data_IF_950889138454
#
_entry.id   IF_950889138454
#
_cell.length_a   1.000
_cell.length_b   1.000
_cell.length_c   1.000
_cell.angle_alpha   90.00
_cell.angle_beta   90.00
_cell.angle_gamma   90.00
#
_symmetry.space_group_name_H-M   'P 1'
#
loop_
_entity.id
_entity.type
_entity.pdbx_description
1 polymer ?
#
# COMPACT_ATOMS: atom_id res chain seq x y z
N UNK A 1 23.95 -19.07 27.91
CA UNK A 1 22.33 -19.43 28.52
C UNK A 1 21.78 -18.72 27.55
N UNK A 2 21.08 -19.23 26.83
CA UNK A 2 20.32 -18.33 25.85
C UNK A 2 19.86 -17.34 26.65
N UNK A 3 19.69 -16.04 25.94
CA UNK A 3 18.79 -14.69 26.56
C UNK A 3 17.20 -14.54 25.98
N UNK A 4 16.22 -14.50 26.57
CA UNK A 4 14.88 -14.14 26.07
C UNK A 4 14.42 -12.78 26.30
N UNK A 5 14.51 -12.08 25.50
CA UNK A 5 14.30 -10.33 25.25
C UNK A 5 13.38 -10.22 24.57
N UNK A 6 12.12 -9.73 25.28
CA UNK A 6 10.75 -9.25 24.76
C UNK A 6 11.28 -7.80 24.66
N UNK A 7 11.47 -7.01 23.09
CA UNK A 7 11.49 -5.86 23.00
C UNK A 7 10.47 -4.96 22.51
N UNK A 8 9.61 -5.43 22.55
CA UNK A 8 7.92 -5.08 22.22
C UNK A 8 6.62 -5.16 23.15
N UNK A 9 6.21 -6.39 23.33
CA UNK A 9 5.11 -6.37 24.22
C UNK A 9 4.87 -5.93 25.36
N UNK A 10 6.19 -7.09 26.18
CA UNK A 10 6.26 -6.64 27.43
C UNK A 10 6.45 -5.26 28.02
N UNK A 11 7.92 -4.57 26.92
CA UNK A 11 7.35 -2.73 27.18
C UNK A 11 6.37 -2.04 27.50
N UNK A 12 5.58 -2.69 25.91
CA UNK A 12 4.44 -1.56 26.35
C UNK A 12 3.10 -1.98 26.63
N UNK A 13 2.93 -3.26 27.34
CA UNK A 13 2.17 -3.84 28.37
C UNK A 13 2.63 -3.29 30.21
N UNK A 14 4.40 -2.82 30.07
CA UNK A 14 4.41 -2.25 30.93
C UNK A 14 4.11 -0.66 31.31
N UNK A 15 4.06 0.00 29.95
CA UNK A 15 3.85 1.80 29.47
C UNK A 15 5.52 2.14 29.68
N UNK A 16 6.12 1.68 29.16
CA UNK A 16 7.40 2.15 28.87
C UNK A 16 7.30 2.44 27.73
N UNK A 17 6.91 2.02 26.32
CA UNK A 17 6.79 2.33 25.28
C UNK A 17 5.17 2.55 24.81
N UNK A 18 5.02 3.28 23.82
CA UNK A 18 3.62 4.01 23.41
C UNK A 18 3.22 3.39 22.06
N UNK A 19 4.52 2.86 21.43
CA UNK A 19 4.12 1.69 19.97
C UNK A 19 5.20 1.20 19.97
N UNK A 20 5.08 0.00 19.08
CA UNK A 20 5.79 -0.80 18.64
C UNK A 20 7.51 -0.41 17.37
N UNK A 21 7.62 0.73 17.16
CA UNK A 21 8.04 1.27 16.33
C UNK A 21 9.71 1.27 16.56
N UNK A 22 10.38 0.71 15.86
CA UNK A 22 12.03 0.53 16.28
C UNK A 22 12.59 1.10 14.93
N UNK A 23 14.06 1.74 15.86
CA UNK A 23 15.11 2.80 15.17
C UNK A 23 16.18 1.71 15.74
N UNK A 24 16.58 1.63 14.35
CA UNK A 24 18.29 0.55 14.59
C UNK A 24 19.47 1.05 13.92
N UNK A 25 20.17 1.84 14.37
CA UNK A 25 21.41 2.71 14.42
C UNK A 25 22.62 1.79 14.31
N UNK A 26 23.56 1.55 13.65
CA UNK A 26 24.96 1.25 13.23
C UNK A 26 25.65 1.57 12.65
N UNK A 27 26.84 1.51 12.58
CA UNK A 27 27.76 1.26 11.45
C UNK A 27 27.92 0.37 10.40
N UNK A 28 28.48 0.38 9.55
CA UNK A 28 28.54 -0.76 8.47
C UNK A 28 29.09 -2.10 9.18
N UNK A 29 28.94 -2.93 9.02
CA UNK A 29 29.63 -3.93 9.75
C UNK A 29 29.33 -4.61 11.17
N UNK A 30 27.82 -3.48 11.66
CA UNK A 30 27.89 -3.89 12.97
C UNK A 30 26.79 -4.50 13.34
N UNK A 31 26.55 -5.55 12.15
CA UNK A 31 25.24 -6.78 12.16
C UNK A 31 23.97 -6.53 12.65
N UNK A 32 23.73 -4.98 11.86
CA UNK A 32 21.87 -4.53 12.13
C UNK A 32 21.92 -5.79 11.05
N UNK A 33 21.75 -6.20 9.46
CA UNK A 33 21.10 -6.72 9.17
C UNK A 33 21.03 -8.63 9.52
N UNK A 34 21.78 -8.83 10.42
CA UNK A 34 21.76 -10.23 11.08
C UNK A 34 20.71 -10.07 12.28
N UNK A 35 20.53 -8.94 12.99
CA UNK A 35 19.96 -8.80 14.07
C UNK A 35 18.25 -8.80 13.08
N UNK A 36 18.15 -8.01 12.44
CA UNK A 36 17.22 -7.98 11.99
C UNK A 36 16.37 -9.03 11.57
N UNK A 37 16.79 -9.87 10.64
CA UNK A 37 17.20 -11.10 9.89
C UNK A 37 16.43 -12.30 11.05
N UNK A 38 17.16 -12.09 12.13
CA UNK A 38 16.85 -13.00 13.58
C UNK A 38 15.55 -12.77 13.91
N UNK A 39 15.47 -10.91 13.76
CA UNK A 39 13.86 -10.22 14.37
C UNK A 39 12.86 -11.20 13.61
N UNK A 40 13.09 -10.79 12.51
CA UNK A 40 12.11 -10.88 11.43
C UNK A 40 11.54 -12.79 11.06
N UNK A 41 12.48 -13.33 11.39
CA UNK A 41 12.18 -15.06 11.68
C UNK A 41 11.47 -14.81 12.71
N UNK A 42 12.10 -15.03 13.87
CA UNK A 42 11.33 -14.62 15.28
C UNK A 42 9.59 -13.97 15.07
N UNK A 43 9.48 -13.32 14.44
CA UNK A 43 7.77 -12.99 14.38
C UNK A 43 6.95 -13.92 13.07
N UNK A 44 7.94 -14.43 11.95
CA UNK A 44 7.10 -15.29 11.38
C UNK A 44 7.29 -16.55 11.84
N UNK A 45 7.95 -16.72 12.76
CA UNK A 45 8.14 -18.26 13.49
C UNK A 45 6.66 -18.18 14.71
N UNK A 46 6.05 -16.86 14.59
CA UNK A 46 5.08 -16.43 15.64
C UNK A 46 3.58 -16.31 14.99
N UNK A 47 3.58 -16.40 13.56
CA UNK A 47 2.57 -16.45 12.81
C UNK A 47 2.05 -14.99 12.36
N UNK A 48 3.49 -14.18 12.42
CA UNK A 48 3.33 -12.47 12.10
C UNK A 48 3.14 -12.48 10.46
N UNK A 49 2.21 -11.65 9.73
CA UNK A 49 2.68 -11.24 8.55
C UNK A 49 3.69 -10.13 8.87
N UNK A 50 4.92 -10.49 7.40
CA UNK A 50 5.96 -9.43 7.73
C UNK A 50 6.59 -9.47 6.24
N UNK A 51 6.15 -7.80 6.48
CA UNK A 51 6.46 -6.55 4.98
C UNK A 51 7.95 -6.59 4.97
N UNK A 52 8.54 -6.56 4.11
CA UNK A 52 10.02 -6.03 3.94
C UNK A 52 10.60 -5.06 3.10
N UNK A 53 11.00 -3.76 2.70
CA UNK A 53 11.59 -3.13 1.75
C UNK A 53 12.92 -3.07 1.99
N UNK A 54 14.13 -3.72 1.04
CA UNK A 54 14.95 -3.40 0.87
C UNK A 54 16.02 -3.46 0.22
N UNK A 55 16.94 -2.43 0.20
CA UNK A 55 17.82 -1.83 -0.68
C UNK A 55 19.18 -2.75 -1.31
N UNK A 56 19.25 -3.69 -0.01
CA UNK A 56 20.36 -4.13 -0.57
C UNK A 56 20.68 -5.76 -0.35
N UNK A 57 19.64 -6.35 -0.53
CA UNK A 57 19.55 -7.64 -0.34
C UNK A 57 20.02 -8.70 0.89
N UNK A 58 19.59 -8.22 1.79
CA UNK A 58 19.82 -8.53 3.19
C UNK A 58 18.88 -9.66 3.64
N UNK A 59 17.51 -9.90 3.27
CA UNK A 59 16.35 -10.74 3.57
C UNK A 59 16.36 -11.90 2.46
N UNK A 60 16.94 -11.63 1.17
CA UNK A 60 16.89 -12.57 0.21
C UNK A 60 17.22 -14.01 0.58
N UNK A 61 18.39 -14.11 1.63
CA UNK A 61 18.06 -16.09 2.30
C UNK A 61 17.08 -16.31 2.94
N UNK A 62 16.75 -15.21 4.09
CA UNK A 62 15.76 -15.34 4.82
C UNK A 62 14.37 -16.37 3.85
N UNK A 63 14.13 -15.00 3.14
CA UNK A 63 13.08 -15.20 1.90
C UNK A 63 13.07 -17.05 1.27
N UNK A 64 14.13 -16.95 0.69
CA UNK A 64 14.55 -18.19 0.17
C UNK A 64 14.07 -19.30 0.68
N UNK A 65 14.61 -19.59 2.46
CA UNK A 65 14.93 -20.55 3.20
C UNK A 65 13.17 -20.68 3.64
N UNK A 66 12.26 -19.45 3.73
CA UNK A 66 10.95 -19.87 3.87
C UNK A 66 10.03 -20.74 2.92
N UNK A 67 10.43 -20.01 1.62
CA UNK A 67 10.08 -20.20 0.60
C UNK A 67 10.31 -21.99 0.24
N UNK A 68 11.54 -22.42 0.46
CA UNK A 68 11.69 -23.45 0.30
C UNK A 68 11.16 -24.71 1.74
N UNK A 69 10.84 -24.06 2.45
CA UNK A 69 10.33 -24.68 3.77
C UNK A 69 8.39 -25.11 3.51
N UNK A 70 8.04 -23.91 3.04
CA UNK A 70 6.59 -23.76 2.83
C UNK A 70 5.99 -24.11 1.52
N UNK A 71 7.08 -24.60 0.34
CA UNK A 71 6.62 -25.22 -1.12
C UNK A 71 6.18 -23.85 -1.75
N UNK A 72 6.71 -22.84 -1.58
CA UNK A 72 6.36 -21.66 -1.93
C UNK A 72 5.37 -20.81 -1.38
N UNK A 73 4.54 -21.15 -0.64
CA UNK A 73 3.11 -20.29 -0.20
C UNK A 73 4.08 -19.18 0.14
N UNK A 74 4.91 -19.24 0.73
CA UNK A 74 5.44 -17.71 1.64
C UNK A 74 7.01 -17.78 1.41
N UNK A 75 7.51 -16.64 2.00
CA UNK A 75 8.98 -16.40 1.81
C UNK A 75 8.74 -15.46 0.32
N UNK A 76 8.14 -14.78 -0.03
CA UNK A 76 7.70 -14.37 -1.71
C UNK A 76 8.87 -12.96 -1.84
N UNK A 77 9.73 -12.84 -2.90
CA UNK A 77 10.96 -12.01 -2.53
C UNK A 77 10.82 -11.37 -4.40
N UNK A 78 10.39 -10.21 -4.34
CA UNK A 78 10.15 -9.07 -5.43
C UNK A 78 11.39 -8.36 -5.63
N UNK A 79 11.99 -8.32 -6.89
CA UNK A 79 12.89 -7.31 -7.01
C UNK A 79 12.81 -6.40 -8.34
N UNK A 80 12.34 -4.83 -7.89
CA UNK A 80 12.37 -4.17 -8.88
C UNK A 80 13.49 -4.09 -10.42
N UNK A 81 12.93 -4.42 -11.34
CA UNK A 81 13.48 -3.35 -12.56
C UNK A 81 12.87 -3.11 -13.65
N UNK A 82 13.31 -2.52 -14.33
CA UNK A 82 13.09 -2.03 -15.53
C UNK A 82 12.40 -2.68 -16.39
N UNK A 83 13.05 -4.08 -16.73
CA UNK A 83 12.75 -5.07 -17.29
C UNK A 83 11.69 -5.79 -16.54
N UNK A 84 11.58 -5.67 -15.43
CA UNK A 84 10.79 -7.17 -14.84
C UNK A 84 9.67 -5.48 -13.32
N UNK A 85 8.82 -4.75 -14.08
CA UNK A 85 8.49 -3.86 -12.87
C UNK A 85 7.21 -4.45 -12.27
N UNK A 86 7.37 -4.22 -10.98
CA UNK A 86 6.01 -4.92 -9.97
C UNK A 86 5.17 -4.25 -9.98
N UNK A 87 3.75 -5.33 -10.74
CA UNK A 87 2.72 -4.32 -11.04
C UNK A 87 1.60 -5.39 -10.60
N UNK A 88 0.57 -4.41 -10.22
CA UNK A 88 -0.40 -4.41 -9.19
C UNK A 88 -1.90 -4.23 -9.43
N UNK A 89 -3.02 -4.53 -9.17
CA UNK A 89 -4.10 -3.73 -9.10
C UNK A 89 -4.22 -3.22 -7.95
N UNK A 90 -4.55 -2.02 -8.05
CA UNK A 90 -5.25 -1.61 -6.42
C UNK A 90 -6.50 -1.94 -6.60
N UNK A 91 -7.50 -2.18 -7.48
CA UNK A 91 -8.70 -2.22 -7.53
C UNK A 91 -9.17 -3.75 -7.29
N UNK A 92 -8.39 -4.46 -6.93
CA UNK A 92 -8.63 -6.05 -7.07
C UNK A 92 -8.85 -6.67 -5.57
N UNK A 93 -9.85 -7.09 -5.70
CA UNK A 93 -10.47 -7.22 -3.86
C UNK A 93 -10.95 -8.79 -3.58
N UNK A 94 -10.25 -9.81 -3.17
CA UNK A 94 -10.64 -11.16 -3.28
C UNK A 94 -12.31 -11.66 -3.29
N UNK A 95 -12.53 -11.03 -2.30
CA UNK A 95 -13.90 -11.39 -1.92
C UNK A 95 -15.29 -10.22 -2.75
N UNK A 96 -14.88 -9.66 -3.28
CA UNK A 96 -15.52 -8.31 -4.29
C UNK A 96 -15.82 -7.42 -3.34
N UNK A 97 -15.64 -7.13 -2.38
CA UNK A 97 -15.91 -6.00 -1.31
C UNK A 97 -14.97 -4.92 -0.94
N UNK A 98 -15.54 -3.67 -1.47
CA UNK A 98 -15.14 -2.39 -0.96
C UNK A 98 -15.43 -1.83 -0.15
N UNK A 99 -14.67 -2.39 1.26
CA UNK A 99 -14.63 -1.52 2.48
C UNK A 99 -13.99 -0.41 2.79
N UNK A 100 -14.47 0.29 3.83
CA UNK A 100 -13.85 1.95 3.73
C UNK A 100 -11.79 1.74 3.35
N UNK A 101 -11.45 0.83 4.64
CA UNK A 101 -10.02 1.15 4.10
C UNK A 101 -9.45 0.82 2.68
N UNK A 102 -9.90 -0.32 2.27
CA UNK A 102 -9.97 0.21 0.55
C UNK A 102 -10.05 0.76 -0.41
N UNK A 103 -11.22 1.30 -0.03
CA UNK A 103 -11.57 2.85 -0.42
C UNK A 103 -10.08 4.41 -0.26
N UNK A 104 -10.05 4.42 0.81
CA UNK A 104 -9.04 5.30 1.25
C UNK A 104 -7.28 4.71 0.80
N UNK A 105 -6.99 3.56 0.73
CA UNK A 105 -6.27 3.26 0.37
C UNK A 105 -5.90 3.55 -1.66
N UNK A 106 -7.22 2.95 -2.05
CA UNK A 106 -7.20 3.45 -3.43
C UNK A 106 -6.73 4.86 -3.47
N UNK A 107 -7.55 5.75 -3.05
CA UNK A 107 -7.80 7.53 -2.78
C UNK A 107 -6.20 8.05 -2.81
N UNK A 108 -5.65 7.45 -1.62
CA UNK A 108 -4.20 7.90 -1.01
C UNK A 108 -3.17 7.08 -2.30
N UNK A 109 -3.28 6.13 -2.41
CA UNK A 109 -2.30 6.09 -3.82
C UNK A 109 -2.67 6.83 -5.06
N UNK A 110 -3.87 7.00 -5.98
CA UNK A 110 -3.98 7.96 -6.54
C UNK A 110 -3.84 9.61 -6.00
N UNK A 111 -3.76 9.59 -5.29
CA UNK A 111 -3.38 11.22 -4.64
C UNK A 111 -1.48 11.52 -4.63
N UNK A 112 -1.13 10.19 -4.72
CA UNK A 112 0.19 10.20 -4.78
C UNK A 112 0.99 10.19 -5.94
N UNK A 113 -0.10 9.69 -6.62
CA UNK A 113 0.39 8.99 -8.35
C UNK A 113 0.37 10.80 -8.91
N UNK A 114 -0.68 11.84 -8.70
CA UNK A 114 -1.05 13.04 -9.22
C UNK A 114 -0.56 13.83 -8.78
N UNK A 115 -0.08 13.86 -7.16
CA UNK A 115 0.28 15.12 -6.55
C UNK A 115 1.74 14.66 -6.43
N UNK A 116 2.61 15.65 -6.65
CA UNK A 116 4.27 15.61 -6.27
C UNK A 116 4.41 15.95 -4.77
N UNK A 117 5.74 15.94 -4.93
CA UNK A 117 6.27 15.31 -3.33
C UNK A 117 6.15 16.76 -2.29
N UNK A 118 6.39 17.65 -3.00
CA UNK A 118 5.85 19.35 -2.13
C UNK A 118 4.27 19.87 -2.45
N UNK A 119 3.51 19.05 -3.04
CA UNK A 119 1.85 19.59 -3.15
C UNK A 119 1.38 18.80 -1.97
N UNK A 120 0.36 19.47 -1.39
CA UNK A 120 -0.91 19.16 -0.44
C UNK A 120 -1.56 19.00 -1.21
N UNK A 121 -2.72 17.91 -1.33
CA UNK A 121 -3.62 17.86 -2.01
C UNK A 121 -4.95 18.94 -1.09
N UNK A 122 -6.07 19.25 -1.83
CA UNK A 122 -6.46 20.54 -1.35
C UNK A 122 -7.75 19.53 -0.93
N UNK A 123 -8.66 20.32 0.36
CA UNK A 123 -9.65 19.62 0.99
C UNK A 123 -10.70 19.51 -0.48
N UNK A 124 -11.16 20.51 -1.33
CA UNK A 124 -11.80 20.11 -2.20
C UNK A 124 -11.66 18.84 -3.40
N UNK A 125 -10.04 18.86 -3.70
CA UNK A 125 -9.45 17.73 -4.15
C UNK A 125 -9.58 16.08 -3.57
N UNK A 126 -9.15 16.25 -2.80
CA UNK A 126 -9.68 14.83 -1.63
C UNK A 126 -10.94 14.24 -1.84
N UNK A 127 -11.96 15.53 -1.58
CA UNK A 127 -13.31 15.07 -1.40
C UNK A 127 -13.77 14.88 -2.53
N UNK A 128 -13.54 15.26 -4.06
CA UNK A 128 -13.71 14.91 -5.69
C UNK A 128 -12.95 13.74 -5.74
N UNK A 129 -11.90 13.42 -5.74
CA UNK A 129 -11.73 11.75 -5.53
C UNK A 129 -11.70 11.00 -4.75
N UNK A 130 -12.30 11.69 -3.55
CA UNK A 130 -13.45 10.23 -2.45
C UNK A 130 -14.77 9.80 -3.37
N UNK A 131 -15.21 11.01 -4.18
CA UNK A 131 -16.80 10.88 -4.47
C UNK A 131 -16.46 9.98 -6.13
N UNK A 132 -15.22 10.04 -6.55
CA UNK A 132 -14.76 9.74 -7.79
C UNK A 132 -14.89 8.48 -7.60
N UNK A 133 -13.89 7.80 -6.56
CA UNK A 133 -13.57 5.98 -6.13
C UNK A 133 -14.85 5.58 -5.72
N UNK A 134 -15.96 6.52 -4.69
CA UNK A 134 -17.11 5.61 -4.38
C UNK A 134 -18.19 5.48 -5.38
N UNK A 135 -18.27 6.49 -6.62
CA UNK A 135 -19.02 6.40 -7.31
C UNK A 135 -18.66 5.82 -8.42
N UNK A 136 -16.98 4.88 -8.98
CA UNK A 136 -16.55 4.24 -10.21
C UNK A 136 -16.83 2.42 -8.98
N UNK A 137 -17.03 2.55 -7.97
CA UNK A 137 -17.05 1.17 -7.00
C UNK A 137 -18.23 0.90 -6.99
N UNK A 138 -19.50 1.74 -6.75
CA UNK A 138 -20.74 1.47 -7.09
C UNK A 138 -21.22 1.35 -8.21
N UNK A 139 -20.35 1.72 -9.33
CA UNK A 139 -20.34 1.41 -11.21
C UNK A 139 -20.34 -0.23 -11.19
N UNK A 140 -19.15 -0.63 -10.91
CA UNK A 140 -18.36 -1.35 -11.00
C UNK A 140 -19.65 -2.63 -10.02
N UNK A 141 -19.62 -2.64 -8.88
CA UNK A 141 -20.84 -3.39 -8.04
C UNK A 141 -21.98 -3.85 -8.95
N UNK A 142 -22.71 -2.55 -9.74
CA UNK A 142 -23.50 -2.83 -10.53
C UNK A 142 -23.38 -3.86 -11.82
N UNK A 143 -22.44 -3.28 -12.57
CA UNK A 143 -22.53 -3.65 -13.77
C UNK A 143 -20.85 -4.74 -13.57
N UNK A 144 -21.50 -5.85 -13.72
CA UNK A 144 -20.24 -6.86 -13.60
C UNK A 144 -19.05 -7.19 -15.27
N UNK A 145 -19.91 -6.77 -16.32
CA UNK A 145 -18.91 -6.60 -17.27
C UNK A 145 -17.80 -5.64 -17.24
N UNK A 146 -17.88 -4.61 -16.13
CA UNK A 146 -16.47 -3.75 -16.05
C UNK A 146 -15.28 -4.52 -15.32
N UNK A 147 -14.10 -4.40 -15.78
CA UNK A 147 -12.73 -5.24 -15.26
C UNK A 147 -12.15 -3.60 -14.28
N UNK A 148 -12.80 -4.56 -12.94
CA UNK A 148 -12.26 -3.44 -11.85
C UNK A 148 -10.13 -2.88 -12.00
N UNK A 149 -10.11 -2.06 -12.87
CA UNK A 149 -8.59 -1.52 -12.84
C UNK A 149 -8.43 -0.06 -13.09
N UNK A 150 -7.22 0.13 -13.04
CA UNK A 150 -6.97 1.67 -13.28
C UNK A 150 -7.57 2.51 -14.31
N UNK A 151 -6.97 1.91 -15.89
CA UNK A 151 -7.24 1.97 -17.02
C UNK A 151 -9.16 2.43 -17.15
N UNK A 152 -10.02 1.03 -16.47
CA UNK A 152 -11.39 1.70 -15.84
C UNK A 152 -12.03 2.80 -15.66
N UNK A 153 -11.34 3.10 -14.13
CA UNK A 153 -11.43 3.89 -13.82
C UNK A 153 -11.15 5.46 -14.30
N UNK A 154 -10.05 5.27 -14.89
CA UNK A 154 -9.60 6.41 -15.42
C UNK A 154 -10.62 6.58 -16.44
N UNK A 155 -11.04 5.98 -17.66
CA UNK A 155 -12.20 6.07 -18.76
C UNK A 155 -13.33 6.49 -17.70
N UNK A 156 -13.65 5.83 -16.64
CA UNK A 156 -14.99 6.26 -16.10
C UNK A 156 -15.13 7.93 -15.42
N UNK A 157 -13.78 8.02 -14.90
CA UNK A 157 -13.39 9.73 -14.38
C UNK A 157 -13.47 10.39 -15.93
N UNK A 158 -12.78 10.30 -16.85
CA UNK A 158 -13.00 11.04 -18.40
C UNK A 158 -14.01 11.23 -18.61
N UNK A 159 -15.28 10.11 -18.67
CA UNK A 159 -16.76 10.81 -19.15
C UNK A 159 -17.58 10.76 -18.22
N UNK A 160 -17.86 9.58 -17.43
CA UNK A 160 -18.83 9.42 -16.57
C UNK A 160 -19.40 10.53 -15.13
N UNK A 161 -17.62 10.48 -14.71
CA UNK A 161 -17.63 11.55 -13.44
C UNK A 161 -17.52 12.70 -14.06
N UNK A 162 -16.51 13.48 -15.12
CA UNK A 162 -16.68 14.77 -15.48
C UNK A 162 -18.17 15.24 -15.91
N UNK A 163 -19.02 14.24 -16.74
CA UNK A 163 -20.66 14.68 -16.88
C UNK A 163 -21.23 14.68 -15.67
N UNK A 164 -21.31 14.11 -14.31
CA UNK A 164 -21.61 14.28 -13.44
C UNK A 164 -21.19 15.67 -12.64
N UNK A 165 -19.77 15.60 -12.54
CA UNK A 165 -19.39 17.17 -12.03
C UNK A 165 -19.85 18.24 -12.63
N UNK A 166 -20.04 18.00 -13.80
CA UNK A 166 -20.82 19.50 -14.63
C UNK A 166 -22.35 19.32 -14.52
N UNK A 167 -22.97 18.39 -14.45
CA UNK A 167 -24.14 18.73 -13.27
C UNK A 167 -24.64 19.18 -11.84
N UNK A 168 -23.36 19.35 -11.59
CA UNK A 168 -23.63 19.30 -9.99
C UNK A 168 -22.83 20.72 -10.05
N UNK A 169 -22.36 21.43 -11.43
CA UNK A 169 -21.51 23.00 -10.97
C UNK A 169 -20.19 23.00 -10.42
N UNK A 170 -19.89 21.88 -10.04
CA UNK A 170 -18.03 21.79 -9.66
C UNK A 170 -17.43 22.48 -10.51
N UNK A 171 -16.95 23.68 -9.80
CA UNK A 171 -15.66 24.38 -10.07
C UNK A 171 -14.99 24.10 -10.75
N UNK A 172 -14.28 23.94 -11.63
CA UNK A 172 -12.70 23.66 -12.10
C UNK A 172 -11.64 24.35 -10.90
N UNK A 173 -12.08 25.08 -10.80
CA UNK A 173 -10.90 25.85 -9.47
C UNK A 173 -10.62 24.94 -8.35
N UNK A 174 -12.17 24.04 -7.98
CA UNK A 174 -12.48 23.52 -6.93
C UNK A 174 -11.82 22.16 -7.40
N UNK A 175 -11.79 21.57 -8.52
CA UNK A 175 -11.12 20.00 -9.03
C UNK A 175 -11.08 20.09 -10.53
N UNK A 176 -9.67 20.41 -11.07
CA UNK A 176 -9.03 19.94 -12.23
C UNK A 176 -9.27 19.00 -12.56
N UNK A 177 -10.31 18.39 -13.61
CA UNK A 177 -10.08 17.15 -13.72
C UNK A 177 -9.31 16.53 -15.12
N UNK A 178 -9.07 18.18 -16.04
CA UNK A 178 -7.98 17.75 -16.69
C UNK A 178 -6.63 17.65 -16.12
N UNK A 179 -6.34 18.29 -15.51
CA UNK A 179 -5.16 18.14 -14.41
C UNK A 179 -5.04 17.06 -14.03
N UNK A 180 -5.91 16.43 -13.54
CA UNK A 180 -5.94 15.10 -12.79
C UNK A 180 -6.24 13.75 -13.67
N UNK A 181 -6.24 14.00 -15.07
CA UNK A 181 -6.37 13.08 -16.35
C UNK A 181 -4.84 12.79 -16.95
N UNK A 182 -4.03 14.32 -16.76
CA UNK A 182 -2.82 14.44 -17.58
C UNK A 182 -1.60 13.70 -16.52
N UNK A 183 -1.82 12.98 -15.56
CA UNK A 183 -0.52 12.12 -14.68
C UNK A 183 -0.54 11.28 -15.70
#
# INVERSE_FOLDING_TARGET
>A
KPLHIDISDLPMKKGIITNRNKFILGPSGSGKSFFTNHMVRQYYEQNAHVLLVDTGNSYLGLCEMINRKTHGEDGIYFTYTTENPIAFNPFYVEDGVFDIEKKESIKTLILTLWKRDDEAPTRAEEVALSNAVSSYIELITKDSSVTPCFNTFYEYVKTDYRAHLQEKNVREKDFDIDNFLNV
#
